data_IF_343862803953
#
_entry.id   IF_343862803953
#
_cell.length_a   1.000
_cell.length_b   1.000
_cell.length_c   1.000
_cell.angle_alpha   90.00
_cell.angle_beta   90.00
_cell.angle_gamma   90.00
#
_symmetry.space_group_name_H-M   'P 1'
#
loop_
_entity.id
_entity.type
_entity.pdbx_description
1 polymer ?
#
# COMPACT_ATOMS: atom_id res chain seq x y z
N UNK A 1 -13.81 -14.88 6.68
CA UNK A 1 -13.06 -14.84 5.85
C UNK A 1 -13.85 -13.58 4.99
N UNK A 2 -12.86 -12.21 4.73
CA UNK A 2 -13.13 -11.44 3.73
C UNK A 2 -14.01 -11.57 2.36
N UNK A 3 -13.31 -12.99 1.75
CA UNK A 3 -13.40 -12.93 0.06
C UNK A 3 -13.74 -14.70 -0.01
N UNK A 4 -14.81 -14.48 -0.97
CA UNK A 4 -15.32 -15.68 -1.06
C UNK A 4 -15.11 -16.11 -2.74
N UNK A 5 -15.12 -17.81 -3.36
CA UNK A 5 -15.20 -18.59 -4.33
C UNK A 5 -14.60 -18.10 -5.22
N UNK A 6 -14.87 -18.04 -6.53
CA UNK A 6 -13.55 -17.54 -7.45
C UNK A 6 -12.35 -16.35 -7.76
N UNK A 7 -13.11 -15.47 -6.70
CA UNK A 7 -12.25 -14.41 -6.35
C UNK A 7 -11.11 -14.53 -5.27
N UNK A 8 -11.30 -15.59 -4.20
CA UNK A 8 -10.76 -15.95 -3.29
C UNK A 8 -9.48 -16.77 -3.83
N UNK A 9 -10.15 -18.06 -4.66
CA UNK A 9 -9.09 -18.94 -5.72
C UNK A 9 -7.90 -18.24 -6.15
N UNK A 10 -8.51 -17.11 -6.86
CA UNK A 10 -7.62 -16.27 -7.64
C UNK A 10 -6.34 -15.50 -6.38
N UNK A 11 -6.73 -14.97 -5.25
CA UNK A 11 -5.80 -13.93 -4.78
C UNK A 11 -4.90 -14.93 -4.16
N UNK A 12 -5.61 -16.30 -3.67
CA UNK A 12 -4.41 -17.42 -3.13
C UNK A 12 -3.28 -17.32 -4.06
N UNK A 13 -3.66 -17.71 -5.49
CA UNK A 13 -2.74 -17.83 -6.13
C UNK A 13 -2.43 -17.19 -6.26
N UNK A 14 -2.44 -15.76 -6.44
CA UNK A 14 -1.09 -14.86 -6.61
C UNK A 14 -0.51 -14.58 -5.06
N UNK A 15 -0.85 -14.76 -3.97
CA UNK A 15 -0.39 -14.63 -2.74
C UNK A 15 0.54 -15.75 -2.35
N UNK A 16 0.08 -16.85 -3.03
CA UNK A 16 1.48 -18.32 -3.22
C UNK A 16 2.57 -18.23 -4.00
N UNK A 17 2.21 -17.53 -5.27
CA UNK A 17 3.26 -16.67 -6.00
C UNK A 17 3.74 -15.63 -5.84
N UNK A 18 3.74 -14.88 -4.65
CA UNK A 18 4.48 -13.77 -4.11
C UNK A 18 4.96 -14.28 -2.96
N UNK A 19 4.41 -15.27 -2.16
CA UNK A 19 5.02 -15.09 -0.74
C UNK A 19 6.17 -15.10 -0.31
N UNK A 20 6.88 -15.87 -0.80
CA UNK A 20 8.86 -15.48 -0.67
C UNK A 20 9.17 -13.92 -0.29
N UNK A 21 8.34 -13.25 -1.44
CA UNK A 21 8.94 -11.71 -1.53
C UNK A 21 7.79 -10.85 -0.89
N UNK A 22 6.59 -10.88 -0.23
CA UNK A 22 6.40 -10.42 0.37
C UNK A 22 6.13 -10.52 1.52
N UNK A 23 6.74 -11.74 2.05
CA UNK A 23 7.61 -11.59 3.66
C UNK A 23 8.86 -11.11 3.88
N UNK A 24 9.79 -11.09 2.12
CA UNK A 24 11.05 -10.31 2.17
C UNK A 24 10.97 -9.07 2.23
N UNK A 25 9.91 -8.20 1.57
CA UNK A 25 9.66 -6.88 1.27
C UNK A 25 10.04 -5.91 2.63
N UNK A 26 10.79 -5.08 1.87
CA UNK A 26 10.79 -3.85 3.10
C UNK A 26 9.49 -3.21 2.64
N UNK A 27 8.98 -2.12 3.68
CA UNK A 27 7.58 -1.15 3.34
C UNK A 27 8.63 0.24 2.38
N UNK A 28 9.62 0.37 2.94
CA UNK A 28 10.59 1.66 2.52
C UNK A 28 11.69 0.71 1.87
N UNK A 29 12.19 1.71 0.97
CA UNK A 29 14.05 2.08 0.54
C UNK A 29 15.04 2.57 1.84
N UNK A 30 14.48 3.35 3.24
CA UNK A 30 15.17 4.53 3.72
C UNK A 30 15.23 3.72 5.14
N UNK A 31 16.26 3.71 5.77
CA UNK A 31 15.73 3.77 7.14
C UNK A 31 15.06 4.70 8.03
N UNK A 32 15.18 6.40 7.52
CA UNK A 32 14.62 7.06 8.02
C UNK A 32 12.68 7.29 7.71
N UNK A 33 12.16 6.66 6.54
CA UNK A 33 10.78 6.15 6.20
C UNK A 33 10.38 5.03 7.42
N UNK A 34 9.41 4.50 7.23
CA UNK A 34 8.55 3.94 7.88
C UNK A 34 9.28 1.56 7.26
N UNK A 35 9.56 1.48 8.42
CA UNK A 35 9.38 -0.19 8.11
C UNK A 35 10.51 -0.55 6.82
N UNK A 36 11.57 0.04 7.01
CA UNK A 36 12.75 -0.03 6.12
C UNK A 36 13.50 -1.54 6.17
N UNK A 37 12.81 -2.35 7.00
CA UNK A 37 13.68 -3.76 7.43
C UNK A 37 12.64 -5.15 6.34
N UNK A 38 13.00 -6.35 6.36
CA UNK A 38 12.49 -7.56 6.38
C UNK A 38 10.69 -7.57 6.89
N UNK A 39 10.17 -7.85 6.29
CA UNK A 39 9.06 -8.15 6.47
C UNK A 39 7.95 -6.54 7.10
N UNK A 40 8.70 -5.80 6.70
CA UNK A 40 8.32 -4.34 6.77
C UNK A 40 6.82 -4.39 5.97
N UNK A 41 6.88 -4.85 4.85
CA UNK A 41 5.67 -4.62 3.82
C UNK A 41 4.66 -5.43 4.73
N UNK A 42 4.57 -6.65 5.16
CA UNK A 42 3.47 -6.98 5.52
C UNK A 42 2.80 -6.53 6.65
N UNK A 43 3.62 -5.89 7.84
CA UNK A 43 3.74 -4.94 9.08
C UNK A 43 2.70 -3.77 8.38
N UNK A 44 3.49 -3.45 7.20
CA UNK A 44 2.58 -1.75 7.13
C UNK A 44 1.48 -1.81 6.17
N UNK A 45 1.02 -3.17 5.49
CA UNK A 45 -0.37 -3.01 5.06
C UNK A 45 -0.83 -3.89 6.39
N UNK A 46 -1.56 -4.61 7.15
CA UNK A 46 -1.89 -4.64 8.57
C UNK A 46 -2.29 -3.42 8.96
N UNK A 47 -1.32 -2.97 9.09
CA UNK A 47 -1.68 -1.62 10.31
C UNK A 47 -2.41 -0.64 9.16
N UNK A 48 -1.91 -0.79 7.96
CA UNK A 48 -3.04 0.10 6.69
C UNK A 48 -4.42 -0.47 6.78
N UNK A 49 -4.88 -1.62 6.81
CA UNK A 49 -6.13 -2.62 7.16
C UNK A 49 -6.71 -1.97 8.42
N UNK A 50 -6.09 -2.42 9.45
CA UNK A 50 -6.37 -1.92 10.50
C UNK A 50 -7.37 -0.55 10.83
N UNK A 51 -6.00 0.42 10.11
CA UNK A 51 -6.36 1.71 10.34
C UNK A 51 -7.81 2.04 9.57
N UNK A 52 -7.86 1.82 8.40
CA UNK A 52 -8.54 2.35 7.36
C UNK A 52 -9.93 1.87 8.00
N UNK A 53 -10.29 0.61 8.52
CA UNK A 53 -11.77 0.20 9.35
C UNK A 53 -11.74 0.87 10.82
N UNK A 54 -10.99 1.58 11.39
CA UNK A 54 -11.05 2.42 12.51
C UNK A 54 -11.46 3.97 11.94
N UNK A 55 -11.07 4.23 11.21
CA UNK A 55 -11.25 6.18 10.30
C UNK A 55 -12.60 6.21 9.39
N UNK A 56 -12.69 4.42 8.85
CA UNK A 56 -13.66 4.36 8.59
C UNK A 56 -14.96 4.74 9.34
N UNK A 57 -15.11 3.88 10.73
CA UNK A 57 -15.96 3.99 11.86
C UNK A 57 -15.98 5.44 11.74
N UNK A 58 -14.97 6.50 12.78
CA UNK A 58 -15.25 7.71 12.70
C UNK A 58 -15.82 9.08 11.80
N UNK A 59 -15.27 7.93 10.46
CA UNK A 59 -16.02 8.75 9.19
C UNK A 59 -17.59 9.11 9.47
N UNK A 60 -18.19 7.80 9.61
CA UNK A 60 -19.45 7.41 9.78
C UNK A 60 -20.00 7.92 10.96
N UNK A 61 -19.26 7.48 12.12
CA UNK A 61 -20.02 8.54 13.65
C UNK A 61 -20.36 9.65 13.40
N UNK A 62 -19.06 10.86 12.09
CA UNK A 62 -19.44 12.47 12.13
C UNK A 62 -20.23 12.54 11.02
N UNK A 63 -20.89 11.93 10.37
CA UNK A 63 -22.39 12.10 9.73
C UNK A 63 -21.74 11.88 8.07
N UNK A 64 -20.48 10.94 7.79
CA UNK A 64 -20.56 10.64 6.39
C UNK A 64 -20.75 9.27 5.85
N UNK A 65 -21.66 9.56 4.84
CA UNK A 65 -22.35 8.60 3.88
C UNK A 65 -20.96 7.35 3.36
N UNK A 66 -21.49 6.19 4.23
CA UNK A 66 -19.94 4.80 3.47
C UNK A 66 -20.53 4.34 2.42
N UNK A 67 -20.46 4.75 1.79
CA UNK A 67 -21.04 3.55 0.06
C UNK A 67 -20.43 2.72 -0.69
N UNK A 68 -19.72 2.57 -0.08
CA UNK A 68 -19.20 1.09 -0.08
C UNK A 68 -19.05 -0.01 0.99
N UNK A 69 -18.33 -1.58 1.06
CA UNK A 69 -18.72 -2.55 1.61
C UNK A 69 -17.38 -2.19 2.78
N UNK A 70 -16.64 -3.17 3.69
CA UNK A 70 -16.15 -3.21 4.37
C UNK A 70 -14.67 -4.46 3.41
N UNK A 71 -15.65 -5.34 2.66
CA UNK A 71 -14.59 -5.77 1.44
C UNK A 71 -14.32 -5.12 0.52
N UNK A 72 -14.66 -4.37 -0.19
CA UNK A 72 -13.95 -3.31 -0.88
C UNK A 72 -12.76 -2.48 -0.10
N UNK A 73 -12.80 -2.17 0.92
CA UNK A 73 -12.02 -1.08 1.81
C UNK A 73 -10.91 -1.82 1.94
N UNK A 74 -11.09 -2.82 3.02
CA UNK A 74 -10.10 -3.99 2.89
C UNK A 74 -9.52 -4.77 1.41
N UNK A 75 -10.00 -4.90 0.65
CA UNK A 75 -9.32 -4.80 -0.76
C UNK A 75 -8.16 -4.17 -1.28
N UNK A 76 -9.04 -2.93 -1.23
CA UNK A 76 -7.73 -1.87 -1.41
C UNK A 76 -7.13 -1.29 -0.58
N UNK A 77 -7.17 -1.82 0.51
CA UNK A 77 -6.18 -1.40 1.76
C UNK A 77 -4.94 -2.89 1.51
N UNK A 78 -5.29 -3.66 1.44
CA UNK A 78 -4.38 -5.15 1.12
C UNK A 78 -3.48 -5.24 0.13
N UNK A 79 -4.19 -4.13 -1.22
CA UNK A 79 -3.26 -4.67 -2.39
C UNK A 79 -2.88 -3.05 -2.76
N UNK A 80 -2.90 -1.69 -1.77
CA UNK A 80 -2.43 -0.57 -2.26
C UNK A 80 -1.01 -0.51 -3.07
N UNK A 81 -0.05 -1.35 -1.60
CA UNK A 81 1.06 -1.09 -1.78
C UNK A 81 2.00 -2.51 -2.46
N UNK A 82 0.82 -3.11 -3.38
CA UNK A 82 1.31 -4.81 -3.75
C UNK A 82 2.36 -4.84 -5.04
N UNK A 83 2.66 -3.81 -5.34
CA UNK A 83 3.36 -3.20 -6.54
C UNK A 83 5.03 -3.18 -6.13
N UNK A 84 4.89 -2.95 -4.51
CA UNK A 84 6.08 -3.34 -3.84
C UNK A 84 6.80 -4.71 -3.75
N UNK A 85 5.44 -5.98 -4.09
CA UNK A 85 6.37 -7.36 -4.49
C UNK A 85 7.52 -7.37 -5.76
N UNK A 86 7.00 -6.35 -6.84
CA UNK A 86 7.98 -6.10 -7.83
C UNK A 86 7.42 -7.20 -9.02
N UNK A 87 7.69 -7.48 -10.12
CA UNK A 87 6.69 -8.17 -10.97
C UNK A 87 7.13 -9.35 -11.01
N UNK A 88 7.15 -10.17 -11.97
CA UNK A 88 7.07 -11.65 -12.15
C UNK A 88 8.15 -12.46 -11.82
N UNK A 89 9.18 -11.44 -12.94
CA UNK A 89 10.84 -12.07 -12.35
C UNK A 89 11.64 -11.34 -11.62
N UNK A 90 11.52 -10.30 -10.95
CA UNK A 90 12.32 -10.02 -10.39
C UNK A 90 11.48 -9.18 -8.95
N UNK A 91 12.19 -8.68 -7.91
CA UNK A 91 11.74 -7.94 -6.89
C UNK A 91 11.72 -6.47 -6.71
N UNK A 92 11.09 -5.59 -6.01
CA UNK A 92 10.44 -4.28 -6.14
C UNK A 92 12.10 -3.33 -5.88
N UNK A 93 12.47 -4.17 -4.36
CA UNK A 93 13.38 -3.55 -3.73
C UNK A 93 14.38 -4.70 -3.77
N UNK A 94 15.80 -3.71 -4.09
CA UNK A 94 16.94 -4.71 -3.71
C UNK A 94 18.09 -4.22 -2.69
N UNK A 95 19.00 -4.70 -2.19
CA UNK A 95 19.91 -4.29 -0.76
C UNK A 95 20.69 -3.24 -1.66
N UNK A 96 20.97 -2.33 -0.88
CA UNK A 96 21.38 -1.28 -1.22
C UNK A 96 23.34 -2.15 -1.02
N UNK A 97 24.04 -1.93 -2.17
CA UNK A 97 25.38 -2.02 -1.72
C UNK A 97 26.22 -1.09 -1.98
N UNK A 98 25.85 0.19 -2.11
CA UNK A 98 26.87 1.58 -1.79
C UNK A 98 26.89 1.86 -0.43
N UNK A 99 28.19 1.77 0.41
CA UNK A 99 28.59 2.24 1.62
C UNK A 99 28.21 4.13 1.45
N UNK A 100 28.27 4.40 0.57
CA UNK A 100 28.07 6.12 0.74
C UNK A 100 26.52 6.17 1.16
N UNK A 101 25.62 5.85 0.10
CA UNK A 101 24.41 5.94 0.20
C UNK A 101 23.72 4.89 1.41
N UNK A 102 24.36 4.13 1.76
CA UNK A 102 23.64 3.68 3.23
C UNK A 102 23.65 4.66 4.14
N UNK A 103 25.37 4.90 4.83
CA UNK A 103 26.29 5.76 5.76
C UNK A 103 25.74 7.60 5.26
N UNK A 104 25.44 7.71 4.19
CA UNK A 104 24.62 9.37 3.55
C UNK A 104 23.66 9.39 3.80
N UNK A 105 23.17 8.52 3.34
CA UNK A 105 21.32 8.75 3.37
C UNK A 105 20.53 7.23 3.78
N UNK A 106 21.26 6.66 4.57
CA UNK A 106 20.13 5.98 5.38
C UNK A 106 19.29 5.25 4.24
N UNK A 107 19.81 4.80 3.29
CA UNK A 107 19.09 3.63 2.01
C UNK A 107 19.78 2.31 2.20
N UNK A 108 18.66 1.42 2.68
CA UNK A 108 19.29 0.34 3.22
C UNK A 108 18.97 -0.83 1.63
N UNK A 109 18.01 -0.49 1.20
CA UNK A 109 17.51 -0.95 0.01
C UNK A 109 17.13 0.28 -1.07
N UNK A 110 17.61 0.29 -2.14
CA UNK A 110 17.09 0.51 -3.53
C UNK A 110 16.46 -0.17 -4.67
N UNK A 111 15.72 0.66 -5.62
CA UNK A 111 14.72 0.37 -6.71
C UNK A 111 15.63 -0.65 -7.50
N UNK A 112 14.78 -1.81 -7.87
CA UNK A 112 15.67 -2.89 -8.88
C UNK A 112 15.86 -2.13 -10.25
N UNK A 113 16.58 -1.80 -10.65
CA UNK A 113 17.07 -0.96 -12.19
C UNK A 113 16.62 -2.03 -13.77
N UNK A 114 16.32 -3.14 -12.99
CA UNK A 114 15.56 -4.41 -13.86
C UNK A 114 14.19 -4.08 -14.00
N UNK A 115 13.16 -3.11 -13.34
CA UNK A 115 12.25 -3.51 -13.67
C UNK A 115 11.63 -2.50 -14.59
N UNK A 116 11.05 -2.43 -15.11
CA UNK A 116 10.06 -1.67 -16.17
C UNK A 116 9.79 -0.33 -15.30
N UNK A 117 10.05 0.88 -15.61
CA UNK A 117 9.35 2.04 -14.11
C UNK A 117 8.02 2.20 -14.66
N UNK A 118 7.14 2.17 -13.24
CA UNK A 118 5.59 1.91 -12.70
C UNK A 118 5.90 2.45 -11.59
N UNK A 119 4.77 3.52 -11.39
CA UNK A 119 4.32 3.89 -9.75
C UNK A 119 3.69 2.32 -9.17
N UNK A 120 4.23 2.77 -8.00
CA UNK A 120 3.69 1.23 -7.08
C UNK A 120 2.04 0.71 -7.44
N UNK A 121 1.13 2.04 -7.32
CA UNK A 121 -0.41 1.48 -7.47
C UNK A 121 -0.48 0.94 -8.98
N UNK A 122 0.16 1.64 -9.86
CA UNK A 122 -0.27 1.20 -11.33
C UNK A 122 0.28 -0.25 -11.11
N UNK A 123 1.14 -0.77 -10.75
CA UNK A 123 2.13 -1.78 -10.42
C UNK A 123 1.24 -2.97 -9.81
N UNK A 124 0.64 -2.65 -8.99
CA UNK A 124 -0.45 -3.31 -8.08
C UNK A 124 -1.45 -3.50 -8.82
N UNK A 125 -2.16 -2.62 -9.52
CA UNK A 125 -3.33 -2.88 -10.19
C UNK A 125 -2.81 -3.61 -11.76
N UNK A 126 -1.81 -3.61 -12.04
CA UNK A 126 -1.08 -4.61 -13.22
C UNK A 126 -0.86 -6.14 -12.61
N UNK A 127 -0.29 -6.33 -11.80
CA UNK A 127 -0.36 -7.65 -10.68
C UNK A 127 -1.42 -8.12 -10.70
N UNK A 128 -2.79 -7.12 -10.01
CA UNK A 128 -4.32 -8.05 -10.01
C UNK A 128 -4.98 -8.53 -11.21
N UNK A 129 -4.65 -7.70 -12.40
CA UNK A 129 -5.24 -7.67 -14.13
C UNK A 129 -4.38 -9.14 -14.25
N UNK A 130 -3.25 -9.16 -13.91
CA UNK A 130 -2.04 -10.29 -14.83
C UNK A 130 -3.00 -11.53 -14.07
N UNK A 131 -3.56 -11.59 -13.01
CA UNK A 131 -4.02 -13.34 -12.02
C UNK A 131 -4.85 -13.14 -12.62
N UNK A 132 -6.25 -12.00 -13.11
CA UNK A 132 -7.01 -11.89 -13.14
C UNK A 132 -8.24 -11.71 -11.82
N UNK A 133 -8.00 -11.11 -10.99
CA UNK A 133 -8.79 -10.63 -9.71
C UNK A 133 -9.25 -9.57 -10.24
N UNK A 134 -10.55 -9.74 -10.22
CA UNK A 134 -11.88 -8.45 -10.58
C UNK A 134 -11.72 -7.65 -9.48
N UNK A 135 -11.87 -6.09 -10.09
CA UNK A 135 -11.83 -5.30 -8.98
C UNK A 135 -13.50 -4.72 -9.28
N UNK A 136 -14.14 -3.77 -8.34
CA UNK A 136 -15.16 -2.83 -8.22
C UNK A 136 -15.07 -1.53 -8.27
N UNK A 137 -15.32 -0.72 -9.08
CA UNK A 137 -14.62 0.90 -9.05
C UNK A 137 -14.52 1.53 -7.91
N UNK A 138 -15.00 0.84 -6.55
CA UNK A 138 -14.66 1.68 -5.49
C UNK A 138 -12.98 0.94 -4.99
N UNK A 139 -13.01 -0.29 -4.98
CA UNK A 139 -11.72 -0.87 -5.34
C UNK A 139 -10.82 -0.12 -6.03
N UNK A 140 -10.84 0.05 -7.14
CA UNK A 140 -9.92 0.61 -8.33
C UNK A 140 -9.95 1.90 -7.48
N UNK A 141 -10.95 2.48 -7.36
CA UNK A 141 -10.46 4.37 -6.86
C UNK A 141 -9.98 4.33 -5.13
N UNK A 142 -10.29 3.53 -4.22
CA UNK A 142 -9.63 2.92 -3.38
C UNK A 142 -7.86 3.36 -3.47
N UNK A 143 -7.86 2.20 -3.74
CA UNK A 143 -6.30 1.78 -4.50
C UNK A 143 -5.32 2.75 -5.60
N UNK A 144 -6.07 3.23 -6.05
CA UNK A 144 -5.45 3.71 -7.31
C UNK A 144 -4.94 5.39 -6.84
N UNK A 145 -5.77 5.83 -5.84
CA UNK A 145 -5.62 7.09 -5.56
C UNK A 145 -5.36 7.03 -4.19
N UNK A 146 -4.60 6.17 -3.16
CA UNK A 146 -3.84 6.08 -2.20
C UNK A 146 -3.36 7.22 -1.43
N UNK A 147 -2.04 7.37 -2.75
CA UNK A 147 -1.26 8.35 -2.32
C UNK A 147 -1.44 9.68 -2.41
N UNK A 148 -2.96 10.36 -2.86
CA UNK A 148 -3.14 11.12 -2.34
C UNK A 148 -2.70 11.91 -3.02
N UNK A 149 -2.40 13.58 -2.96
CA UNK A 149 -1.98 14.59 -3.30
C UNK A 149 -0.05 14.26 -3.57
N UNK A 150 0.48 13.23 -2.58
CA UNK A 150 1.99 13.49 -2.88
C UNK A 150 1.83 12.37 -4.10
N UNK A 151 0.82 12.08 -5.45
CA UNK A 151 1.16 11.41 -6.33
C UNK A 151 0.17 12.76 -7.30
N UNK A 152 1.05 13.40 -8.12
CA UNK A 152 0.53 14.32 -8.81
C UNK A 152 -0.35 14.32 -9.93
N UNK A 153 -0.52 13.37 -10.39
CA UNK A 153 -1.98 12.85 -11.40
C UNK A 153 -2.84 12.57 -10.49
N UNK A 154 -2.86 12.32 -9.40
CA UNK A 154 -4.39 12.31 -8.73
C UNK A 154 -5.10 13.83 -8.23
N UNK A 155 -4.26 14.83 -8.24
CA UNK A 155 -4.72 16.19 -8.32
C UNK A 155 -6.18 16.18 -8.98
N UNK A 156 -6.16 15.95 -9.95
CA UNK A 156 -7.26 16.31 -10.45
C UNK A 156 -8.75 15.22 -9.53
N UNK A 157 -8.65 14.69 -9.40
CA UNK A 157 -9.67 13.56 -8.70
C UNK A 157 -9.70 14.63 -7.10
N UNK A 158 -8.90 14.80 -6.63
CA UNK A 158 -9.38 15.91 -5.37
C UNK A 158 -9.51 16.80 -5.03
N UNK A 159 -9.11 17.67 -6.03
CA UNK A 159 -8.97 19.16 -6.28
C UNK A 159 -9.99 19.82 -7.60
N UNK A 160 -10.93 18.74 -7.88
CA UNK A 160 -11.91 19.13 -8.83
C UNK A 160 -13.05 19.94 -8.42
N UNK A 161 -12.94 21.17 -8.78
CA UNK A 161 -13.94 22.12 -8.69
C UNK A 161 -15.52 21.65 -9.74
N UNK A 162 -15.67 21.02 -10.31
CA UNK A 162 -16.96 20.44 -11.15
C UNK A 162 -17.32 19.99 -10.00
N UNK A 163 -18.87 19.84 -9.91
CA UNK A 163 -19.40 18.42 -8.78
C UNK A 163 -19.68 17.58 -9.53
N UNK A 164 -19.96 17.77 -11.27
CA UNK A 164 -20.31 16.51 -11.84
C UNK A 164 -19.07 15.58 -12.08
N UNK A 165 -17.78 16.27 -11.64
CA UNK A 165 -16.51 15.31 -12.09
C UNK A 165 -16.26 14.87 -10.40
N UNK A 166 -16.82 15.34 -9.14
CA UNK A 166 -15.85 14.82 -8.33
C UNK A 166 -16.25 13.20 -7.74
N UNK A 167 -15.47 12.70 -6.73
CA UNK A 167 -15.22 11.48 -6.39
C UNK A 167 -16.88 11.34 -5.32
N UNK A 168 -17.24 10.22 -5.83
CA UNK A 168 -18.94 9.59 -5.48
C UNK A 168 -18.54 9.08 -4.23
N UNK A 169 -17.36 8.71 -3.60
CA UNK A 169 -17.32 7.44 -2.80
C UNK A 169 -16.21 8.37 -1.58
N UNK A 170 -16.03 7.97 -0.45
CA UNK A 170 -15.08 8.65 0.54
C UNK A 170 -13.84 7.15 0.93
N UNK A 171 -14.13 6.36 -0.22
CA UNK A 171 -12.49 4.81 0.22
C UNK A 171 -11.57 5.68 -0.24
N UNK A 172 -11.33 6.76 -0.90
CA UNK A 172 -10.40 6.87 -1.19
C UNK A 172 -9.33 7.85 0.00
N UNK A 173 -10.27 8.71 0.57
CA UNK A 173 -10.02 9.57 1.45
C UNK A 173 -9.87 9.23 2.58
N UNK A 174 -10.10 7.82 2.80
CA UNK A 174 -10.33 6.80 3.78
C UNK A 174 -8.87 6.33 3.94
N UNK A 175 -8.36 5.36 2.61
CA UNK A 175 -7.97 5.02 2.78
C UNK A 175 -6.34 5.73 2.88
N UNK A 176 -6.43 6.61 2.33
CA UNK A 176 -5.18 7.92 2.14
C UNK A 176 -5.04 8.18 3.80
N UNK A 177 -5.98 8.65 4.38
CA UNK A 177 -5.76 8.65 5.83
C UNK A 177 -5.14 7.45 6.56
N UNK A 178 -5.34 6.55 6.22
CA UNK A 178 -4.61 5.44 6.43
C UNK A 178 -3.56 4.74 6.80
N UNK A 179 -3.57 5.37 5.38
CA UNK A 179 -1.55 5.02 5.16
C UNK A 179 -0.58 5.95 5.24
N UNK A 180 -1.28 7.21 5.24
CA UNK A 180 -0.73 8.34 6.05
C UNK A 180 -0.34 7.87 7.57
N UNK A 181 -1.56 7.95 8.27
CA UNK A 181 -1.58 7.49 9.75
C UNK A 181 -0.59 6.37 9.99
N UNK A 182 -0.31 5.06 9.48
CA UNK A 182 0.97 4.47 9.05
C UNK A 182 1.89 4.59 9.30
N UNK A 183 2.31 4.95 8.28
CA UNK A 183 3.64 5.55 7.65
C UNK A 183 3.89 6.56 8.85
N UNK A 184 3.40 7.41 9.40
CA UNK A 184 3.98 7.93 10.50
C UNK A 184 4.14 7.81 11.63
N UNK A 185 3.12 6.65 12.02
CA UNK A 185 3.41 5.74 13.57
C UNK A 185 4.39 5.15 13.31
N UNK A 186 4.82 4.33 12.06
CA UNK A 186 5.68 3.01 11.80
C UNK A 186 7.10 3.93 12.26
N UNK A 187 7.10 5.26 11.63
CA UNK A 187 8.18 6.40 11.19
C UNK A 187 8.49 6.71 12.82
N UNK A 188 8.03 7.28 13.52
CA UNK A 188 7.78 7.11 15.03
C UNK A 188 8.30 6.32 15.99
N UNK A 189 7.79 5.43 15.46
CA UNK A 189 8.40 4.26 16.14
C UNK A 189 10.01 3.82 16.00
N UNK A 190 10.43 3.39 14.66
CA UNK A 190 11.45 3.53 14.15
C UNK A 190 12.56 4.72 14.80
N UNK A 191 12.00 5.85 14.96
CA UNK A 191 12.98 6.75 15.26
C UNK A 191 13.30 6.50 16.92
N UNK A 192 12.23 5.93 17.66
CA UNK A 192 12.51 5.71 19.21
C UNK A 192 13.21 4.65 19.70
N UNK A 193 13.26 3.50 18.44
CA UNK A 193 14.22 2.52 18.50
C UNK A 193 13.33 1.02 18.80
N UNK A 194 11.91 1.62 18.93
CA UNK A 194 11.44 0.42 19.55
C UNK A 194 10.91 -1.00 18.44
N UNK A 195 11.61 -0.54 17.65
CA UNK A 195 11.87 -1.88 15.99
C UNK A 195 13.04 -2.33 16.43
N UNK A 196 14.32 -2.24 17.30
CA UNK A 196 15.40 -2.43 16.81
C UNK A 196 16.03 -3.71 17.95
N UNK A 197 14.74 -4.02 18.43
CA UNK A 197 14.98 -5.67 19.50
C UNK A 197 14.76 -6.45 19.33
N UNK A 198 14.18 -6.84 18.10
CA UNK A 198 13.63 -8.26 17.23
C UNK A 198 14.64 -8.71 16.64
N UNK A 199 16.03 -8.66 16.76
CA UNK A 199 17.13 -9.14 16.13
C UNK A 199 17.99 -9.64 17.45
N UNK A 200 17.88 -10.34 18.09
CA UNK A 200 18.53 -10.36 19.04
C UNK A 200 17.84 -11.72 19.60
#
# INVERSE_FOLDING_TARGET
NTFEGERLEKLNKMYDYFEDRMVMAPASGRAHFHNAMVGGYVEHILHVVSNAQEIRDVWEKNGATINFTNEELVFAALHHDLGKVGNLEHDYYVPQESDWHRKNRGEIFTHNSELQYMTVTDRSCWILQHFQIPMTEWEFIGLRLTDGLYEEGNSKYYMGYNPDFGLRSNIAYILHQADMMATHIEGNQWDRGDKVESEK
#
